data_IF_114002589016
#
_entry.id   IF_114002589016
#
_cell.length_a   1.000
_cell.length_b   1.000
_cell.length_c   1.000
_cell.angle_alpha   90.00
_cell.angle_beta   90.00
_cell.angle_gamma   90.00
#
_symmetry.space_group_name_H-M   'P 1'
#
loop_
_entity.id
_entity.type
_entity.pdbx_description
1 polymer ?
#
# COMPACT_ATOMS: atom_id res chain seq x y z
N UNK A 1 -46.81 62.32 -32.12
CA UNK A 1 -47.16 63.46 -31.52
C UNK A 1 -46.30 63.56 -30.05
N UNK A 2 -45.69 64.22 -29.43
CA UNK A 2 -44.89 64.66 -28.48
C UNK A 2 -43.64 63.78 -27.80
N UNK A 3 -41.92 63.72 -28.02
CA UNK A 3 -41.78 65.14 -27.48
C UNK A 3 -40.98 64.02 -26.47
N UNK A 4 -39.48 64.15 -26.35
CA UNK A 4 -38.45 64.44 -25.61
C UNK A 4 -38.04 63.86 -24.06
N UNK A 5 -36.97 64.39 -23.14
CA UNK A 5 -35.76 64.76 -24.07
C UNK A 5 -34.94 63.71 -23.62
N UNK A 6 -33.55 63.50 -23.30
CA UNK A 6 -32.24 63.38 -23.01
C UNK A 6 -31.82 63.50 -21.76
N UNK A 7 -31.08 63.40 -20.48
CA UNK A 7 -30.21 63.62 -20.23
C UNK A 7 -29.21 62.72 -20.21
N UNK A 8 -27.97 62.44 -20.57
CA UNK A 8 -26.37 63.42 -20.99
C UNK A 8 -26.02 63.30 -19.35
N UNK A 9 -25.23 62.16 -19.20
CA UNK A 9 -24.07 62.47 -17.84
C UNK A 9 -23.08 63.50 -17.97
N UNK A 10 -22.56 63.71 -16.74
CA UNK A 10 -21.06 63.46 -16.61
C UNK A 10 -20.70 64.14 -14.95
N UNK A 11 -19.88 62.76 -14.65
CA UNK A 11 -18.64 63.24 -13.78
C UNK A 11 -18.16 61.98 -13.29
N UNK A 12 -17.04 62.39 -13.76
CA UNK A 12 -16.01 61.13 -13.25
C UNK A 12 -15.39 61.17 -11.71
N UNK A 13 -14.18 60.60 -11.79
CA UNK A 13 -13.29 59.54 -11.91
C UNK A 13 -13.30 58.79 -10.71
N UNK A 14 -13.66 57.07 -10.27
CA UNK A 14 -13.72 56.17 -9.23
C UNK A 14 -13.06 54.96 -9.54
N UNK A 15 -11.95 54.64 -9.59
CA UNK A 15 -10.94 53.35 -9.55
C UNK A 15 -11.98 52.23 -10.21
N UNK A 16 -11.11 51.42 -11.10
CA UNK A 16 -10.68 50.28 -11.07
C UNK A 16 -10.84 49.33 -9.86
N UNK A 17 -11.59 48.13 -9.09
CA UNK A 17 -11.46 46.63 -8.84
C UNK A 17 -12.79 46.61 -8.89
N UNK A 18 -13.41 45.29 -8.64
CA UNK A 18 -12.76 43.98 -8.55
C UNK A 18 -13.35 42.44 -9.60
N UNK A 19 -12.36 41.73 -10.57
CA UNK A 19 -12.37 41.10 -11.13
C UNK A 19 -11.64 40.06 -9.41
N UNK A 20 -12.32 39.95 -8.42
CA UNK A 20 -11.78 38.62 -8.07
C UNK A 20 -12.94 38.08 -6.79
N UNK A 21 -14.03 37.51 -7.05
CA UNK A 21 -14.59 36.43 -6.21
C UNK A 21 -15.52 35.03 -6.95
N UNK A 22 -14.18 34.56 -7.54
CA UNK A 22 -14.20 32.96 -8.14
C UNK A 22 -13.30 31.81 -7.49
N UNK A 23 -12.89 32.16 -6.42
CA UNK A 23 -11.85 31.24 -5.31
C UNK A 23 -12.34 30.61 -4.54
N UNK A 24 -13.77 31.27 -3.86
CA UNK A 24 -14.13 30.71 -2.55
C UNK A 24 -14.78 29.61 -2.76
N UNK A 25 -15.54 29.09 -3.59
CA UNK A 25 -16.66 28.14 -3.99
C UNK A 25 -16.69 26.75 -4.32
N UNK A 26 -15.05 26.45 -4.01
CA UNK A 26 -14.84 24.96 -4.03
C UNK A 26 -14.44 24.23 -2.46
N UNK A 27 -14.43 25.03 -1.76
CA UNK A 27 -13.94 24.19 -0.53
C UNK A 27 -14.99 24.06 0.47
N UNK A 28 -16.16 23.99 0.28
CA UNK A 28 -17.47 22.92 0.54
C UNK A 28 -18.01 21.63 0.32
N UNK A 29 -17.12 20.84 -0.25
CA UNK A 29 -17.92 19.56 -1.02
C UNK A 29 -16.75 18.89 -0.90
N UNK A 30 -15.62 18.11 0.44
CA UNK A 30 -15.80 17.32 0.99
C UNK A 30 -17.02 16.96 2.47
N UNK A 31 -17.59 15.91 1.98
CA UNK A 31 -18.75 14.86 2.56
C UNK A 31 -18.49 15.56 3.78
N UNK A 32 -20.10 15.31 4.93
CA UNK A 32 -20.13 14.81 6.36
C UNK A 32 -19.05 13.41 6.01
N UNK A 33 -18.20 13.43 6.32
CA UNK A 33 -17.75 11.79 7.11
C UNK A 33 -17.46 11.92 8.36
N UNK A 34 -17.96 10.85 8.74
CA UNK A 34 -17.27 11.47 10.55
C UNK A 34 -16.13 11.17 10.57
N UNK A 35 -15.71 12.49 11.20
CA UNK A 35 -14.05 12.52 11.52
C UNK A 35 -14.37 12.72 13.13
N UNK A 36 -14.95 11.30 13.68
CA UNK A 36 -14.92 10.64 14.75
C UNK A 36 -14.56 9.88 14.79
N UNK A 37 -14.19 9.16 14.20
CA UNK A 37 -13.52 7.63 14.10
C UNK A 37 -11.78 8.09 14.38
N UNK A 38 -11.08 7.30 15.19
CA UNK A 38 -10.26 7.84 15.74
C UNK A 38 -9.18 7.02 14.58
N UNK A 39 -8.05 7.59 13.99
CA UNK A 39 -7.23 7.31 13.15
C UNK A 39 -6.48 5.77 13.21
N UNK A 40 -7.19 4.75 13.24
CA UNK A 40 -7.13 3.44 13.16
C UNK A 40 -5.99 3.02 12.73
N UNK A 41 -4.98 2.44 13.32
CA UNK A 41 -3.37 2.51 12.88
C UNK A 41 -2.60 1.38 13.90
N UNK A 42 -1.86 0.32 13.55
CA UNK A 42 -1.36 -0.46 14.46
C UNK A 42 0.09 -0.11 14.29
N UNK A 43 0.58 0.91 14.97
CA UNK A 43 2.18 1.39 14.84
C UNK A 43 3.19 0.42 14.77
N UNK A 44 3.39 -0.57 15.39
CA UNK A 44 4.01 -1.54 15.54
C UNK A 44 3.98 -2.70 14.43
N UNK A 45 3.01 -3.24 13.98
CA UNK A 45 2.63 -3.35 12.51
C UNK A 45 3.28 -3.17 11.08
N UNK A 46 2.87 -1.57 11.68
CA UNK A 46 3.63 -0.96 10.73
C UNK A 46 4.98 -0.50 10.61
N UNK A 47 5.91 -0.59 11.42
CA UNK A 47 7.34 -0.89 11.97
C UNK A 47 7.83 -2.06 11.23
N UNK A 48 7.16 -2.98 11.12
CA UNK A 48 7.36 -4.84 10.80
C UNK A 48 7.01 -4.63 9.53
N UNK A 49 5.86 -4.16 9.00
CA UNK A 49 5.81 -4.06 7.14
C UNK A 49 6.89 -3.12 6.26
N UNK A 50 7.33 -1.60 7.38
CA UNK A 50 8.70 -1.27 7.07
C UNK A 50 9.90 -1.94 6.91
N UNK A 51 9.90 -2.47 7.95
CA UNK A 51 11.46 -3.63 7.66
C UNK A 51 11.02 -4.83 6.61
N UNK A 52 10.22 -5.34 7.18
CA UNK A 52 10.01 -6.43 5.72
C UNK A 52 9.92 -5.92 4.00
N UNK A 53 9.37 -4.58 4.03
CA UNK A 53 9.78 -4.39 2.86
C UNK A 53 10.86 -3.50 2.45
N UNK A 54 11.83 -3.10 3.00
CA UNK A 54 13.22 -2.24 2.95
C UNK A 54 14.04 -3.98 2.76
N UNK A 55 13.85 -4.93 3.62
CA UNK A 55 14.80 -5.99 3.68
C UNK A 55 14.44 -6.83 2.39
N UNK A 56 13.24 -7.24 1.60
CA UNK A 56 12.58 -7.15 0.14
C UNK A 56 13.29 -6.65 -0.50
N UNK A 57 13.45 -5.20 -0.64
CA UNK A 57 14.09 -4.92 -1.50
C UNK A 57 15.46 -4.62 -1.48
N UNK A 58 16.27 -4.95 -0.31
CA UNK A 58 17.33 -4.57 -0.06
C UNK A 58 18.50 -6.10 -0.71
N UNK A 59 17.54 -7.00 -0.27
CA UNK A 59 18.22 -8.54 -0.40
C UNK A 59 18.09 -9.37 -1.45
N UNK A 60 17.10 -8.51 -2.52
CA UNK A 60 17.32 -9.07 -3.54
C UNK A 60 17.69 -7.78 -4.82
N UNK A 61 17.87 -6.49 -4.40
CA UNK A 61 18.36 -5.90 -5.57
C UNK A 61 19.98 -6.04 -6.46
N UNK A 62 19.80 -6.07 -7.30
CA UNK A 62 20.85 -6.43 -8.26
C UNK A 62 21.84 -7.89 -8.06
N UNK A 63 21.53 -8.81 -7.09
CA UNK A 63 22.00 -10.03 -6.92
C UNK A 63 21.51 -11.13 -7.58
N UNK A 64 22.54 -11.96 -7.98
CA UNK A 64 22.09 -13.60 -8.08
C UNK A 64 21.54 -14.19 -7.56
N UNK A 65 20.52 -15.69 -8.08
CA UNK A 65 19.17 -15.78 -7.79
C UNK A 65 19.62 -17.11 -6.77
N UNK A 66 21.12 -17.20 -6.25
CA UNK A 66 21.37 -18.02 -5.38
C UNK A 66 21.75 -16.36 -4.00
N UNK A 67 21.99 -15.65 -3.87
CA UNK A 67 22.28 -14.75 -2.95
C UNK A 67 21.19 -14.40 -2.58
N UNK A 68 19.95 -13.62 -3.27
CA UNK A 68 18.37 -13.08 -3.17
C UNK A 68 18.07 -14.53 -2.82
N UNK A 69 17.99 -15.84 -2.75
CA UNK A 69 17.78 -16.90 -2.21
C UNK A 69 17.76 -17.21 -0.65
N UNK A 70 19.15 -16.86 -0.17
CA UNK A 70 19.35 -16.77 0.48
C UNK A 70 18.93 -15.75 2.35
N UNK A 71 18.84 -14.65 1.37
CA UNK A 71 17.99 -13.28 1.89
C UNK A 71 16.80 -13.46 1.91
N UNK A 72 16.11 -14.24 1.35
CA UNK A 72 14.52 -14.98 0.85
C UNK A 72 14.35 -15.77 2.05
N UNK A 73 15.37 -16.38 2.52
CA UNK A 73 14.85 -17.33 4.08
C UNK A 73 15.18 -16.13 5.56
N UNK A 74 15.79 -15.47 5.19
CA UNK A 74 15.80 -14.11 6.65
C UNK A 74 14.64 -13.64 6.52
N UNK A 75 13.73 -13.32 5.38
CA UNK A 75 12.71 -12.50 5.27
C UNK A 75 11.23 -13.84 5.75
N UNK A 76 11.62 -14.58 5.78
CA UNK A 76 10.36 -15.77 6.19
C UNK A 76 10.61 -15.52 7.70
N UNK A 77 11.47 -15.40 8.68
CA UNK A 77 10.98 -15.15 10.33
C UNK A 77 10.70 -13.45 10.46
N UNK A 78 10.72 -12.81 9.60
CA UNK A 78 9.98 -11.43 9.44
C UNK A 78 8.63 -11.50 9.44
N UNK A 79 8.77 -12.35 8.25
CA UNK A 79 6.77 -12.83 7.74
C UNK A 79 6.17 -13.71 9.01
N UNK A 80 6.94 -14.30 9.96
CA UNK A 80 6.42 -14.91 10.88
C UNK A 80 6.16 -14.31 12.28
N UNK A 81 7.27 -13.28 11.99
CA UNK A 81 6.85 -12.34 13.14
C UNK A 81 5.90 -11.54 13.57
N UNK A 82 5.37 -10.98 11.86
CA UNK A 82 4.61 -10.11 11.45
C UNK A 82 2.64 -10.92 11.45
N UNK A 83 3.03 -12.25 11.39
CA UNK A 83 1.60 -13.13 11.11
C UNK A 83 1.66 -13.24 13.02
N UNK A 84 2.12 -13.21 13.91
CA UNK A 84 2.13 -13.29 15.40
C UNK A 84 1.20 -11.77 15.77
N UNK A 85 1.54 -10.89 15.17
CA UNK A 85 1.13 -9.28 15.82
C UNK A 85 -0.15 -9.19 14.65
N UNK A 86 -0.24 -9.82 13.87
CA UNK A 86 -1.63 -9.59 13.09
C UNK A 86 -2.90 -10.52 13.90
N UNK A 87 -2.31 -11.85 14.53
CA UNK A 87 -3.21 -12.66 14.86
C UNK A 87 -3.41 -12.25 16.86
N UNK A 88 -2.66 -11.92 17.31
CA UNK A 88 -2.13 -11.15 18.37
C UNK A 88 -3.43 -9.78 18.76
N UNK A 89 -3.28 -8.87 17.14
CA UNK A 89 -4.40 -7.96 17.43
C UNK A 89 -5.70 -8.54 16.77
N UNK A 90 -6.02 -9.63 16.58
CA UNK A 90 -7.18 -10.14 15.54
C UNK A 90 -7.57 -10.13 14.42
N UNK A 91 -6.19 -9.30 13.44
CA UNK A 91 -6.60 -8.50 11.79
C UNK A 91 -6.57 -9.36 11.05
N UNK A 92 -7.04 -10.69 11.02
CA UNK A 92 -6.91 -11.62 10.09
C UNK A 92 -7.54 -11.99 9.20
N UNK A 93 -7.50 -11.54 8.09
CA UNK A 93 -8.52 -11.81 6.99
C UNK A 93 -8.08 -12.58 6.12
N UNK A 94 -8.81 -12.90 4.82
CA UNK A 94 -8.91 -14.21 3.87
C UNK A 94 -7.64 -13.25 2.89
N UNK A 95 -7.93 -12.32 2.54
CA UNK A 95 -6.46 -11.77 1.84
C UNK A 95 -5.12 -12.22 2.59
N UNK A 96 -4.73 -11.69 3.51
CA UNK A 96 -3.71 -12.40 4.26
C UNK A 96 -3.46 -13.17 4.74
N UNK A 97 -4.45 -14.34 4.43
CA UNK A 97 -4.41 -15.97 4.62
C UNK A 97 -3.66 -16.55 3.46
N UNK A 98 -5.20 -15.94 2.08
CA UNK A 98 -4.37 -16.26 0.93
C UNK A 98 -2.55 -15.67 0.53
N UNK A 99 -2.38 -14.40 0.96
CA UNK A 99 -0.93 -13.89 0.31
C UNK A 99 0.12 -15.14 1.11
N UNK A 100 -0.42 -15.37 2.73
CA UNK A 100 0.36 -16.22 3.06
C UNK A 100 1.11 -17.58 2.85
N UNK A 101 -0.10 -18.46 2.25
CA UNK A 101 -0.01 -19.26 1.70
C UNK A 101 0.60 -19.54 0.67
N UNK A 102 0.42 -18.37 -0.23
CA UNK A 102 1.36 -18.13 -1.43
C UNK A 102 2.43 -17.98 -1.23
N UNK A 103 3.03 -17.36 -0.30
CA UNK A 103 4.55 -17.24 0.35
C UNK A 103 5.18 -18.58 0.63
N UNK A 104 4.29 -19.43 1.35
CA UNK A 104 4.41 -20.50 1.63
C UNK A 104 4.67 -21.81 0.68
N UNK A 105 3.41 -21.29 -0.66
CA UNK A 105 3.95 -22.69 -1.88
C UNK A 105 5.26 -22.14 -2.39
N UNK A 106 5.26 -20.93 -2.62
CA UNK A 106 6.55 -20.56 -3.69
C UNK A 106 7.78 -20.57 -3.15
N UNK A 107 7.57 -20.78 -1.79
CA UNK A 107 9.00 -21.02 -1.03
C UNK A 107 9.54 -22.33 -1.33
N UNK A 108 8.58 -23.02 -1.30
CA UNK A 108 8.35 -24.75 -1.47
C UNK A 108 8.89 -25.26 -3.00
N UNK A 109 8.53 -24.32 -3.84
CA UNK A 109 9.11 -24.21 -5.40
C UNK A 109 10.64 -23.87 -5.36
N UNK A 110 10.91 -22.90 -4.58
CA UNK A 110 12.40 -22.08 -4.29
C UNK A 110 13.30 -22.87 -4.02
N UNK A 111 13.22 -24.03 -2.85
CA UNK A 111 13.82 -25.01 -2.10
C UNK A 111 13.77 -26.41 -2.99
N UNK A 112 12.97 -26.52 -4.01
CA UNK A 112 12.81 -28.03 -4.89
C UNK A 112 14.04 -27.09 -5.93
N UNK A 113 13.74 -26.09 -6.60
CA UNK A 113 14.26 -25.23 -7.58
C UNK A 113 16.45 -25.51 -7.19
N UNK A 114 16.24 -25.09 -6.15
CA UNK A 114 17.94 -25.12 -5.20
C UNK A 114 18.32 -26.22 -5.00
N UNK A 115 17.35 -27.52 -4.56
CA UNK A 115 18.13 -28.57 -4.60
C UNK A 115 18.07 -28.99 -5.89
N UNK A 116 17.59 -29.05 -6.69
CA UNK A 116 17.77 -29.28 -8.39
C UNK A 116 19.03 -28.42 -8.72
N UNK A 117 19.49 -27.90 -9.16
CA UNK A 117 19.91 -26.43 -9.30
C UNK A 117 21.68 -27.29 -8.84
N UNK A 118 22.14 -27.26 -7.07
CA UNK A 118 22.74 -28.07 -6.93
C UNK A 118 23.15 -29.37 -7.08
N UNK A 119 21.95 -29.93 -7.25
CA UNK A 119 22.53 -31.27 -7.48
C UNK A 119 23.24 -31.50 -9.25
N UNK A 120 22.89 -30.49 -10.36
CA UNK A 120 23.23 -30.64 -11.12
C UNK A 120 24.57 -29.37 -11.54
N UNK A 121 25.07 -29.05 -10.31
CA UNK A 121 26.13 -28.13 -9.77
C UNK A 121 25.94 -27.29 -11.20
N UNK A 122 24.68 -26.67 -11.15
CA UNK A 122 24.38 -25.36 -12.58
C UNK A 122 24.12 -24.04 -11.78
N UNK A 123 24.66 -23.27 -11.55
CA UNK A 123 24.62 -21.82 -10.97
C UNK A 123 23.68 -21.27 -11.79
N UNK A 124 23.47 -20.80 -13.27
CA UNK A 124 22.87 -20.52 -13.66
C UNK A 124 21.18 -21.22 -13.82
N UNK A 125 20.99 -22.53 -13.42
CA UNK A 125 20.01 -23.20 -13.17
C UNK A 125 18.45 -22.23 -13.45
N UNK A 126 17.75 -22.25 -14.77
CA UNK A 126 16.64 -20.99 -14.94
C UNK A 126 15.34 -21.64 -13.92
N UNK A 127 15.13 -22.42 -13.66
CA UNK A 127 14.28 -22.85 -12.74
C UNK A 127 14.20 -21.85 -11.22
N UNK A 128 15.21 -22.26 -10.71
CA UNK A 128 15.70 -21.28 -9.86
C UNK A 128 15.63 -19.67 -9.57
N UNK A 129 15.86 -19.57 -10.70
CA UNK A 129 15.29 -17.69 -10.79
C UNK A 129 14.25 -17.43 -10.80
N UNK A 130 13.49 -18.40 -11.96
CA UNK A 130 11.78 -18.36 -11.67
C UNK A 130 11.16 -18.29 -10.49
N UNK A 131 11.67 -19.18 -9.60
CA UNK A 131 11.13 -19.48 -8.21
C UNK A 131 11.62 -18.73 -7.45
N UNK A 132 12.98 -17.85 -7.32
CA UNK A 132 13.19 -16.91 -6.63
C UNK A 132 12.13 -15.49 -7.06
N UNK A 133 12.22 -15.43 -8.68
CA UNK A 133 10.89 -14.30 -8.57
C UNK A 133 9.31 -14.53 -8.10
N UNK A 134 9.07 -15.61 -8.17
CA UNK A 134 7.79 -16.32 -7.81
C UNK A 134 7.67 -15.94 -6.21
N UNK A 135 8.95 -16.33 -5.71
CA UNK A 135 9.03 -16.07 -4.14
C UNK A 135 8.68 -14.47 -3.65
N UNK A 136 9.76 -13.30 -4.66
CA UNK A 136 9.62 -12.08 -4.73
C UNK A 136 8.27 -11.80 -4.56
N UNK A 137 7.52 -12.07 -5.91
CA UNK A 137 6.28 -11.65 -5.82
C UNK A 137 5.32 -11.92 -4.68
N UNK A 138 4.57 -13.03 -4.54
CA UNK A 138 4.49 -13.58 -3.11
C UNK A 138 4.28 -12.75 -1.69
N UNK A 139 6.32 -12.17 -1.23
CA UNK A 139 6.31 -11.02 -0.55
C UNK A 139 5.42 -9.74 -0.52
N UNK A 140 5.34 -9.52 -2.20
CA UNK A 140 5.18 -8.26 -2.23
C UNK A 140 3.64 -8.29 -2.33
N UNK A 141 2.64 -9.71 -2.56
CA UNK A 141 1.35 -9.53 -1.96
C UNK A 141 0.77 -9.35 -0.46
N UNK A 142 2.06 -10.26 0.74
CA UNK A 142 2.13 -10.37 1.45
C UNK A 142 2.12 -8.96 2.20
N UNK A 143 3.58 -8.31 1.90
CA UNK A 143 2.86 -6.45 2.21
C UNK A 143 1.83 -6.08 2.01
N UNK A 144 1.11 -6.04 0.84
CA UNK A 144 0.05 -5.73 0.17
C UNK A 144 -0.74 -5.88 1.18
N UNK A 145 -0.99 -7.36 1.64
CA UNK A 145 -2.30 -7.47 2.58
C UNK A 145 -2.25 -7.10 4.06
N UNK A 146 -1.03 -6.82 4.45
CA UNK A 146 -0.43 -6.26 5.55
C UNK A 146 -0.39 -4.85 5.46
N UNK A 147 -0.64 -4.15 4.99
CA UNK A 147 -0.72 -2.65 5.05
C UNK A 147 -2.67 -2.57 4.66
N UNK A 148 -3.27 -3.24 4.50
CA UNK A 148 -4.12 -3.52 4.20
C UNK A 148 -4.78 -3.58 5.61
N UNK A 149 -4.62 -4.37 6.17
CA UNK A 149 -4.55 -5.32 7.18
C UNK A 149 -4.38 -3.89 8.02
N UNK A 150 -3.43 -3.33 8.29
CA UNK A 150 -2.66 -2.28 9.18
C UNK A 150 -3.95 -1.07 9.38
N UNK A 151 -4.72 -0.91 8.23
CA UNK A 151 -5.38 0.49 7.95
C UNK A 151 -6.96 0.50 7.95
N UNK A 152 -6.69 -1.17 8.50
CA UNK A 152 -8.34 -1.79 8.36
C UNK A 152 -9.14 -1.31 10.25
N UNK A 153 -10.25 -0.44 10.21
CA UNK A 153 -11.07 -0.67 11.19
C UNK A 153 -11.05 -1.94 12.27
N UNK A 154 -10.71 -1.66 13.28
CA UNK A 154 -10.89 -2.91 13.87
C UNK A 154 -12.29 -3.70 14.01
N UNK A 155 -11.99 -5.14 14.15
CA UNK A 155 -13.09 -5.45 14.28
C UNK A 155 -14.21 -5.25 15.11
N UNK A 156 -15.71 -4.79 15.18
CA UNK A 156 -16.34 -4.56 16.02
C UNK A 156 -16.35 -3.07 16.44
N UNK A 157 -16.23 -2.22 15.46
CA UNK A 157 -16.35 -0.75 15.51
C UNK A 157 -17.50 -0.40 15.15
N UNK A 158 -18.65 -0.84 14.58
CA UNK A 158 -20.31 -1.03 14.07
C UNK A 158 -19.94 -0.30 12.99
N UNK A 159 -19.03 0.27 11.76
CA UNK A 159 -19.04 0.52 10.46
C UNK A 159 -19.18 -0.71 9.85
N UNK A 160 -19.24 -1.90 9.77
CA UNK A 160 -19.69 -2.90 8.46
C UNK A 160 -21.29 -2.57 8.72
N UNK A 161 -21.86 -2.57 7.95
CA UNK A 161 -23.50 -2.95 7.48
C UNK A 161 -23.50 -4.24 7.44
N UNK A 162 -24.97 -4.17 8.58
CA UNK A 162 -25.51 -5.69 8.68
C UNK A 162 -26.49 -6.06 7.53
#
# INVERSE_FOLDING_TARGET
>A
MAARSTARGSAGPGRVRAVACAAVLVALAPGCRNDAAPAWGYPELGATVRSLSRALDEGCAGQGPASCSDDLDRLDALAERALAEVLDQRLLDDAYVAATNEVRRTRRLRLAAAAQARSRRDPHHPPLARAVAAEVLAYRHLLTAMERVRTAPPPGDGTDPV
#
